data_IF_471073020355
#
_entry.id   IF_471073020355
#
_cell.length_a   1.000
_cell.length_b   1.000
_cell.length_c   1.000
_cell.angle_alpha   90.00
_cell.angle_beta   90.00
_cell.angle_gamma   90.00
#
_symmetry.space_group_name_H-M   'P 1'
#
loop_
_entity.id
_entity.type
_entity.pdbx_description
1 polymer ?
#
# COMPACT_ATOMS: atom_id res chain seq x y z
N UNK A 1 -4.40 36.01 -4.83
CA UNK A 1 -5.12 35.47 -3.67
C UNK A 1 -4.53 33.91 -4.50
N UNK A 2 -3.93 32.91 -3.54
CA UNK A 2 -3.91 31.51 -3.47
C UNK A 2 -4.61 30.92 -2.58
N UNK A 3 -5.50 30.27 -2.90
CA UNK A 3 -6.29 29.44 -1.78
C UNK A 3 -6.07 27.83 -1.56
N UNK A 4 -5.32 27.46 -0.36
CA UNK A 4 -5.05 26.05 -0.62
C UNK A 4 -6.53 25.46 0.00
N UNK A 5 -7.04 24.78 -0.17
CA UNK A 5 -8.39 23.68 -0.28
C UNK A 5 -8.13 22.11 -0.15
N UNK A 6 -6.78 21.88 -0.42
CA UNK A 6 -6.24 20.42 0.35
C UNK A 6 -7.33 19.51 1.19
N UNK A 7 -7.43 18.26 0.59
CA UNK A 7 -8.08 17.41 1.61
C UNK A 7 -9.32 17.42 1.46
N UNK A 8 -10.19 18.57 1.14
CA UNK A 8 -11.89 19.01 0.93
C UNK A 8 -12.04 18.21 0.02
N UNK A 9 -11.61 17.75 -0.54
CA UNK A 9 -12.04 16.02 -1.56
C UNK A 9 -11.66 14.82 -1.10
N UNK A 10 -11.30 14.90 0.17
CA UNK A 10 -11.60 13.23 0.23
C UNK A 10 -13.13 13.36 1.03
N UNK A 11 -13.55 11.97 0.54
CA UNK A 11 -14.60 11.20 0.59
C UNK A 11 -14.60 10.80 2.00
N UNK A 12 -15.80 10.92 2.46
CA UNK A 12 -15.94 10.79 3.74
C UNK A 12 -16.06 9.08 3.67
N UNK A 13 -15.38 8.22 4.71
CA UNK A 13 -14.95 6.55 4.68
C UNK A 13 -16.11 6.29 5.38
N UNK A 14 -16.73 5.03 4.47
CA UNK A 14 -17.87 4.09 4.30
C UNK A 14 -17.66 2.86 5.33
N UNK A 15 -18.22 1.92 5.85
CA UNK A 15 -18.55 1.14 7.13
C UNK A 15 -18.04 0.12 5.56
N UNK A 16 -17.13 -0.41 6.25
CA UNK A 16 -16.51 -1.78 5.19
C UNK A 16 -17.57 -3.05 4.99
N UNK A 17 -17.78 -3.34 4.01
CA UNK A 17 -18.35 -4.72 3.68
C UNK A 17 -17.93 -6.08 4.84
N UNK A 18 -18.75 -7.27 4.76
CA UNK A 18 -18.48 -8.19 5.56
C UNK A 18 -17.45 -8.85 5.30
N UNK A 19 -16.76 -8.83 3.97
CA UNK A 19 -15.85 -9.93 3.78
C UNK A 19 -14.51 -9.00 4.04
N UNK A 20 -14.19 -7.52 3.82
CA UNK A 20 -13.11 -6.78 4.12
C UNK A 20 -13.00 -6.76 5.36
N UNK A 21 -14.14 -6.96 6.20
CA UNK A 21 -14.21 -6.37 7.40
C UNK A 21 -13.92 -8.09 8.39
N UNK A 22 -14.31 -9.51 8.00
CA UNK A 22 -13.69 -10.67 7.97
C UNK A 22 -12.02 -10.94 7.99
N UNK A 23 -11.77 -10.48 6.56
CA UNK A 23 -10.56 -10.34 6.19
C UNK A 23 -9.75 -9.58 7.25
N UNK A 24 -9.90 -8.28 7.59
CA UNK A 24 -9.02 -7.71 8.22
C UNK A 24 -8.67 -8.26 9.72
N UNK A 25 -9.99 -8.84 10.23
CA UNK A 25 -9.54 -9.86 11.10
C UNK A 25 -8.96 -11.20 11.21
N UNK A 26 -8.84 -11.77 9.81
CA UNK A 26 -8.04 -13.08 9.74
C UNK A 26 -6.71 -12.67 10.53
N UNK A 27 -5.85 -11.62 10.79
CA UNK A 27 -4.57 -11.14 11.37
C UNK A 27 -4.51 -10.40 11.95
N UNK A 28 -3.32 -10.22 12.87
CA UNK A 28 -3.24 -9.08 14.01
C UNK A 28 -2.50 -7.67 13.15
N UNK A 29 -2.20 -8.39 11.86
CA UNK A 29 -1.74 -7.16 10.80
C UNK A 29 -2.08 -7.33 9.20
N UNK A 30 -2.74 -5.64 9.08
CA UNK A 30 -3.17 -5.90 7.72
C UNK A 30 -2.30 -4.85 7.00
N UNK A 31 -1.77 -5.07 5.47
CA UNK A 31 -0.85 -4.30 5.03
C UNK A 31 -1.70 -4.07 3.53
N UNK A 32 -1.81 -2.89 2.51
CA UNK A 32 -2.37 -2.53 1.82
C UNK A 32 -1.24 -2.45 0.57
N UNK A 33 -1.23 -3.00 -0.37
CA UNK A 33 -0.19 -2.66 -1.45
C UNK A 33 -0.88 -2.17 -3.05
N UNK A 34 -0.92 -1.22 -3.17
CA UNK A 34 -1.76 -0.12 -4.08
C UNK A 34 -1.14 0.97 -5.14
N UNK A 35 -0.45 0.31 -6.17
CA UNK A 35 0.22 1.26 -6.81
C UNK A 35 -0.54 2.45 -8.00
N UNK A 36 -2.33 2.58 -7.69
CA UNK A 36 -3.08 3.26 -8.41
C UNK A 36 -3.84 2.91 -9.56
N UNK A 37 -4.14 3.96 -10.38
CA UNK A 37 -5.12 3.23 -11.33
C UNK A 37 -4.33 3.09 -12.86
N UNK A 38 -2.95 3.87 -13.08
CA UNK A 38 -2.70 4.28 -14.25
C UNK A 38 -1.03 3.23 -14.53
N UNK A 39 -0.29 2.83 -13.12
CA UNK A 39 0.60 1.70 -12.83
C UNK A 39 -0.55 0.31 -12.23
N UNK A 40 -0.91 -0.52 -13.63
CA UNK A 40 -1.49 -1.23 -12.72
C UNK A 40 -0.24 -2.13 -11.87
N UNK A 41 -0.61 -3.53 -11.03
CA UNK A 41 0.16 -4.48 -10.82
C UNK A 41 0.15 -5.74 -11.60
N UNK A 42 -0.85 -5.64 -12.71
CA UNK A 42 -0.72 -6.66 -13.24
C UNK A 42 0.54 -6.44 -14.65
N UNK A 43 0.69 -5.03 -14.38
CA UNK A 43 2.04 -4.59 -15.60
C UNK A 43 3.26 -4.55 -15.22
N UNK A 44 3.58 -4.73 -13.53
CA UNK A 44 4.53 -4.98 -13.25
C UNK A 44 5.54 -6.28 -13.95
N UNK A 45 7.11 -6.06 -14.28
CA UNK A 45 7.88 -7.42 -14.54
C UNK A 45 7.61 -8.88 -13.91
N UNK A 46 7.84 -10.11 -14.50
CA UNK A 46 7.36 -10.53 -13.68
C UNK A 46 8.70 -11.07 -12.46
N UNK A 47 9.43 -10.66 -13.25
CA UNK A 47 10.91 -10.83 -11.79
C UNK A 47 10.03 -9.94 -10.53
N UNK A 48 9.52 -8.70 -10.44
CA UNK A 48 9.39 -8.17 -9.35
C UNK A 48 8.19 -8.52 -9.18
N UNK A 49 7.13 -8.96 -9.25
CA UNK A 49 5.78 -9.67 -8.92
C UNK A 49 6.53 -11.31 -8.29
N UNK A 50 7.21 -11.50 -8.60
CA UNK A 50 8.05 -12.43 -7.56
C UNK A 50 8.83 -12.27 -6.47
N UNK A 51 9.45 -11.15 -6.29
CA UNK A 51 9.91 -10.67 -5.56
C UNK A 51 9.07 -10.06 -4.64
N UNK A 52 7.83 -9.10 -5.14
CA UNK A 52 6.81 -8.93 -4.31
C UNK A 52 6.17 -10.56 -3.50
N UNK A 53 5.62 -11.71 -4.38
CA UNK A 53 5.06 -12.51 -3.70
C UNK A 53 6.22 -13.45 -2.74
N UNK A 54 7.14 -13.23 -3.11
CA UNK A 54 8.29 -13.96 -2.06
C UNK A 54 8.42 -13.39 -1.01
N UNK A 55 8.51 -11.78 -1.14
CA UNK A 55 8.20 -10.91 0.44
C UNK A 55 7.43 -11.28 1.17
N UNK A 56 6.04 -11.10 0.59
CA UNK A 56 4.99 -10.78 1.53
C UNK A 56 5.11 -12.69 2.28
N UNK A 57 5.29 -13.62 1.13
CA UNK A 57 5.20 -15.42 1.85
C UNK A 57 6.33 -14.83 3.26
N UNK A 58 7.12 -14.25 3.30
CA UNK A 58 7.80 -13.89 4.58
C UNK A 58 7.03 -13.88 5.81
N UNK A 59 5.86 -13.01 5.40
CA UNK A 59 5.34 -12.53 6.87
C UNK A 59 4.07 -13.54 6.62
N UNK A 60 4.35 -14.41 7.19
CA UNK A 60 2.77 -15.02 7.09
C UNK A 60 1.77 -14.83 8.27
N UNK A 61 2.25 -13.79 9.20
CA UNK A 61 1.74 -13.56 9.99
C UNK A 61 0.40 -12.02 9.68
N UNK A 62 1.08 -11.83 8.47
CA UNK A 62 0.58 -10.37 8.04
C UNK A 62 -0.52 -10.98 6.94
N UNK A 63 -1.70 -10.19 6.71
CA UNK A 63 -2.48 -10.26 5.74
C UNK A 63 -2.58 -8.83 5.01
N UNK A 64 -1.81 -9.64 3.43
CA UNK A 64 -1.47 -8.24 2.27
C UNK A 64 -3.33 -8.24 1.60
N UNK A 65 -3.44 -7.03 1.43
CA UNK A 65 -4.78 -6.61 0.52
C UNK A 65 -3.45 -6.54 -0.69
N UNK A 66 -3.46 -7.01 -2.19
CA UNK A 66 -2.63 -6.60 -3.42
C UNK A 66 -3.64 -5.75 -4.25
N UNK A 67 -4.07 -5.07 -4.56
CA UNK A 67 -4.67 -4.31 -6.15
C UNK A 67 -4.13 -5.13 -6.92
N UNK A 68 -4.51 -5.70 -7.73
CA UNK A 68 -4.39 -6.80 -8.55
C UNK A 68 -4.91 -6.84 -9.49
N UNK A 69 -4.84 -6.46 -10.98
CA UNK A 69 -5.70 -6.53 -11.75
C UNK A 69 -5.94 -7.75 -13.02
N UNK A 70 -4.60 -8.79 -12.43
CA UNK A 70 -4.38 -10.11 -13.35
C UNK A 70 -5.28 -10.93 -12.45
N UNK A 71 -5.05 -12.77 -13.66
CA UNK A 71 -5.40 -13.57 -13.07
C UNK A 71 -4.27 -14.18 -13.07
N UNK A 72 -2.72 -14.06 -13.12
CA UNK A 72 -1.64 -14.48 -13.92
C UNK A 72 -0.78 -15.12 -12.89
N UNK A 73 -1.19 -14.43 -11.33
CA UNK A 73 -0.32 -14.99 -10.25
C UNK A 73 -1.36 -16.44 -9.55
N UNK A 74 -1.03 -17.59 -8.89
CA UNK A 74 -1.90 -18.69 -8.05
C UNK A 74 -1.20 -18.53 -7.09
N UNK A 75 -2.60 -17.30 -6.71
CA UNK A 75 -2.45 -16.45 -5.01
C UNK A 75 -2.94 -17.62 -4.12
N UNK A 76 -3.64 -18.97 -4.63
CA UNK A 76 -4.22 -19.71 -3.94
C UNK A 76 -3.04 -20.44 -3.18
N UNK A 77 -1.81 -20.70 -3.27
CA UNK A 77 -0.33 -21.02 -2.92
C UNK A 77 0.17 -20.28 -1.86
N UNK A 78 -0.45 -18.88 -1.84
CA UNK A 78 0.36 -17.49 -0.77
C UNK A 78 -1.64 -17.75 0.11
N UNK A 79 -1.23 -18.12 0.98
CA UNK A 79 -2.77 -17.42 1.90
C UNK A 79 -2.83 -16.67 2.95
N UNK A 80 -1.68 -15.67 3.05
CA UNK A 80 -1.58 -14.99 3.51
C UNK A 80 -2.01 -13.52 2.70
N UNK A 81 -1.68 -13.54 1.26
CA UNK A 81 -1.81 -12.37 -0.03
C UNK A 81 -3.15 -12.43 -0.61
N UNK A 82 -3.99 -11.33 -0.53
CA UNK A 82 -5.51 -11.36 -0.92
C UNK A 82 -5.53 -10.63 -2.29
N UNK A 83 -5.34 -10.63 -3.40
CA UNK A 83 -5.55 -10.23 -4.54
C UNK A 83 -7.10 -9.36 -4.88
N UNK A 84 -7.00 -8.30 -4.66
CA UNK A 84 -8.01 -7.39 -5.37
C UNK A 84 -7.98 -6.86 -6.36
N UNK A 85 -8.82 -6.64 -7.59
CA UNK A 85 -9.08 -5.89 -8.67
C UNK A 85 -9.45 -4.60 -8.67
N UNK A 86 -10.11 -3.91 -7.50
CA UNK A 86 -10.35 -3.09 -6.76
C UNK A 86 -10.44 -3.16 -5.55
N UNK A 87 -10.13 -1.85 -5.08
CA UNK A 87 -9.73 -1.58 -3.40
C UNK A 87 -11.01 -0.29 -3.09
N UNK A 88 -11.30 -0.18 -1.79
CA UNK A 88 -11.99 0.83 -1.15
C UNK A 88 -11.04 1.59 -0.42
N UNK A 89 -9.89 2.33 -1.11
CA UNK A 89 -8.54 2.93 -0.37
C UNK A 89 -9.04 3.77 0.74
N UNK A 90 -9.99 4.52 0.89
CA UNK A 90 -10.02 5.20 1.48
C UNK A 90 -10.90 4.79 2.50
N UNK A 91 -11.90 3.93 2.42
CA UNK A 91 -12.29 3.03 3.69
C UNK A 91 -11.00 2.04 4.35
N UNK A 92 -10.52 1.19 3.96
CA UNK A 92 -9.25 0.46 4.31
C UNK A 92 -8.07 1.77 4.99
N UNK A 93 -7.79 2.62 4.21
CA UNK A 93 -7.22 3.68 5.15
C UNK A 93 -7.65 4.27 6.13
N UNK A 94 -9.05 4.43 6.23
CA UNK A 94 -9.60 5.13 7.40
C UNK A 94 -9.99 4.11 8.83
N UNK A 95 -9.59 2.54 8.74
CA UNK A 95 -10.02 1.23 9.65
C UNK A 95 -8.62 1.19 10.13
N UNK A 96 -8.39 1.07 11.62
CA UNK A 96 -7.52 1.05 12.31
C UNK A 96 -7.04 -0.36 12.35
N UNK A 97 -7.46 -1.59 11.72
CA UNK A 97 -6.56 -2.58 11.58
C UNK A 97 -5.79 -2.27 10.04
N UNK A 98 -5.82 -1.51 9.37
CA UNK A 98 -4.62 -1.38 8.61
C UNK A 98 -3.45 -0.75 9.12
N UNK A 99 -2.27 -1.29 8.85
CA UNK A 99 -1.05 -1.25 9.78
C UNK A 99 -0.11 -0.31 8.64
N UNK A 100 -0.26 -0.49 7.66
CA UNK A 100 0.38 0.22 6.54
C UNK A 100 0.04 -0.49 5.06
N UNK A 101 0.83 0.83 4.51
CA UNK A 101 0.42 0.85 3.07
C UNK A 101 1.17 1.44 2.33
N UNK A 102 1.46 0.39 1.26
CA UNK A 102 2.58 0.50 0.53
C UNK A 102 1.98 1.35 -1.20
N UNK A 103 2.64 2.26 -1.28
CA UNK A 103 1.58 3.17 -2.60
C UNK A 103 3.40 3.45 -3.58
N UNK A 104 2.56 3.96 -4.96
CA UNK A 104 3.78 4.30 -5.83
C UNK A 104 3.44 6.18 -4.85
N UNK A 105 2.84 6.96 -4.63
CA UNK A 105 2.77 7.62 -4.02
C UNK A 105 2.09 9.06 -4.44
N UNK A 106 1.29 8.75 -5.77
CA UNK A 106 0.37 9.93 -6.20
C UNK A 106 -0.55 10.60 -5.02
N UNK A 107 -0.99 11.96 -5.26
CA UNK A 107 -0.88 12.99 -4.24
C UNK A 107 -2.10 12.49 -3.38
N UNK A 108 -3.25 11.80 -4.26
CA UNK A 108 -4.55 11.80 -3.33
C UNK A 108 -4.40 10.64 -2.22
N UNK A 109 -3.22 9.33 -2.77
CA UNK A 109 -3.24 8.33 -2.21
C UNK A 109 -2.53 8.53 -0.79
N UNK A 110 -1.52 9.98 -0.69
CA UNK A 110 -0.34 10.38 0.00
C UNK A 110 -1.74 11.41 1.02
N UNK A 111 -2.43 12.26 0.47
CA UNK A 111 -3.61 13.03 1.24
C UNK A 111 -4.38 11.83 2.13
N UNK A 112 -4.86 11.04 1.40
CA UNK A 112 -5.61 9.96 2.69
C UNK A 112 -5.00 9.75 3.57
N UNK A 113 -3.93 8.59 3.05
CA UNK A 113 -3.05 8.32 3.89
C UNK A 113 -2.50 9.21 5.31
N UNK A 114 -1.78 9.90 5.04
CA UNK A 114 -1.63 11.50 6.12
C UNK A 114 -2.52 11.85 7.11
N UNK A 115 -3.70 11.87 6.33
CA UNK A 115 -5.03 12.02 6.71
C UNK A 115 -5.55 11.15 8.19
N UNK A 116 -5.42 10.26 7.68
CA UNK A 116 -5.59 9.14 8.83
C UNK A 116 -4.68 8.66 8.82
N UNK A 117 -3.62 9.00 9.54
CA UNK A 117 -1.91 8.57 10.15
C UNK A 117 -1.45 7.30 10.18
N UNK A 118 -1.91 6.98 8.37
CA UNK A 118 -1.60 5.82 8.10
C UNK A 118 0.61 5.80 7.50
N UNK A 119 0.92 5.22 8.43
CA UNK A 119 2.65 4.78 8.29
C UNK A 119 2.57 4.16 6.31
N UNK A 120 3.76 5.22 5.47
CA UNK A 120 3.88 4.58 4.41
C UNK A 120 5.25 3.62 3.60
N UNK A 121 5.17 2.66 3.27
CA UNK A 121 6.27 3.06 1.74
C UNK A 121 5.92 3.43 0.95
N UNK A 122 6.57 4.13 0.47
CA UNK A 122 6.37 5.04 -1.09
C UNK A 122 7.51 4.34 -2.11
N UNK A 123 6.83 3.97 -3.10
CA UNK A 123 7.27 3.68 -4.85
C UNK A 123 7.54 4.51 -5.47
N UNK A 124 7.95 5.46 -5.50
CA UNK A 124 7.69 6.47 -6.76
C UNK A 124 7.80 6.07 -7.84
N UNK A 125 6.81 6.34 -8.83
CA UNK A 125 7.31 5.32 -10.68
C UNK A 125 7.58 6.46 -11.50
N UNK A 126 6.97 7.95 -11.25
CA UNK A 126 6.86 8.74 -12.67
C UNK A 126 6.35 10.25 -12.05
N UNK A 127 6.79 11.59 -12.50
CA UNK A 127 5.86 12.89 -12.86
C UNK A 127 6.15 13.18 -11.39
N UNK A 128 5.01 13.81 -10.56
CA UNK A 128 5.36 14.08 -9.22
C UNK A 128 5.68 13.25 -8.21
N UNK A 129 5.81 12.04 -8.41
CA UNK A 129 5.27 11.26 -7.01
C UNK A 129 6.83 10.91 -6.44
N UNK A 130 7.98 11.29 -6.80
CA UNK A 130 9.61 11.55 -6.06
C UNK A 130 9.55 12.92 -5.54
N UNK A 131 8.61 13.86 -5.68
CA UNK A 131 8.63 14.82 -5.42
C UNK A 131 7.63 14.96 -3.87
N UNK A 132 6.22 14.14 -3.67
CA UNK A 132 5.45 14.04 -3.36
C UNK A 132 5.87 12.85 -1.53
N UNK A 133 6.86 12.02 -2.45
CA UNK A 133 7.52 11.06 -1.47
C UNK A 133 8.43 11.97 -0.51
N UNK A 134 9.38 12.16 -0.80
CA UNK A 134 10.09 12.94 -0.35
C UNK A 134 9.55 14.17 1.16
N UNK A 135 8.29 14.65 0.51
CA UNK A 135 7.23 15.22 1.60
C UNK A 135 6.81 14.71 2.49
N UNK A 136 6.56 13.73 2.54
CA UNK A 136 6.06 12.48 3.41
C UNK A 136 7.12 11.79 4.48
N UNK A 137 8.35 11.63 3.63
CA UNK A 137 9.41 11.25 4.23
C UNK A 137 9.98 11.93 4.85
N UNK A 138 9.81 13.39 4.92
CA UNK A 138 10.13 14.99 5.81
C UNK A 138 9.36 14.69 7.14
N UNK A 139 8.28 14.05 7.41
CA UNK A 139 7.26 14.21 7.77
C UNK A 139 7.29 12.67 9.01
N UNK A 140 8.27 11.91 9.07
CA UNK A 140 9.04 10.72 9.75
C UNK A 140 7.52 9.88 9.52
N UNK A 141 6.55 9.65 8.55
CA UNK A 141 5.71 8.83 8.69
C UNK A 141 6.03 7.74 7.07
N UNK A 142 7.16 7.81 6.39
CA UNK A 142 7.05 7.16 5.32
C UNK A 142 8.49 6.84 5.19
N UNK A 143 8.79 5.64 4.46
CA UNK A 143 9.86 5.25 4.02
C UNK A 143 9.98 5.15 2.53
N UNK A 144 11.43 5.71 1.92
CA UNK A 144 10.82 5.66 -0.06
C UNK A 144 11.86 4.18 -0.51
N UNK A 145 11.61 3.41 -0.89
CA UNK A 145 12.05 2.89 -2.32
C UNK A 145 11.86 3.04 -3.38
N UNK A 146 13.16 3.74 -3.97
CA UNK A 146 13.45 4.14 -5.36
C UNK A 146 12.96 2.70 -6.39
N UNK A 147 12.31 2.67 -7.47
CA UNK A 147 11.93 2.18 -8.15
C UNK A 147 12.64 1.35 -8.95
N UNK A 148 14.20 1.51 -8.60
CA UNK A 148 14.93 0.88 -9.45
C UNK A 148 16.14 -0.11 -8.39
N UNK A 149 15.24 -0.10 -7.23
CA UNK A 149 15.89 -0.74 -6.13
C UNK A 149 15.04 -1.69 -5.18
N UNK A 150 13.70 -1.65 -6.16
CA UNK A 150 12.86 -2.18 -5.29
C UNK A 150 13.38 -3.47 -5.56
N UNK A 151 13.25 -4.37 -4.50
CA UNK A 151 13.69 -6.02 -4.55
C UNK A 151 13.16 -6.70 -3.49
N UNK A 152 13.54 -8.06 -3.50
CA UNK A 152 12.87 -8.56 -2.04
C UNK A 152 13.40 -8.19 -1.72
N UNK A 153 14.95 -7.80 -0.81
CA UNK A 153 15.62 -7.53 -0.13
C UNK A 153 14.73 -6.40 0.08
N UNK A 154 14.90 -5.17 -0.24
CA UNK A 154 14.62 -4.00 -0.15
C UNK A 154 13.11 -3.65 0.78
N UNK A 155 12.28 -4.51 -0.40
CA UNK A 155 10.99 -4.63 0.03
C UNK A 155 10.94 -5.23 1.88
N UNK A 156 11.59 -6.18 1.63
CA UNK A 156 11.54 -6.90 3.15
C UNK A 156 11.81 -6.04 4.22
N UNK A 157 12.92 -5.76 4.18
CA UNK A 157 13.49 -4.44 5.34
C UNK A 157 12.67 -3.43 5.59
N UNK A 158 12.26 -2.40 4.63
CA UNK A 158 11.33 -1.62 4.51
C UNK A 158 9.75 -1.93 5.54
N UNK A 159 9.33 -3.19 5.08
CA UNK A 159 7.91 -3.94 5.49
C UNK A 159 8.17 -4.26 7.16
N UNK A 160 9.42 -4.78 7.52
CA UNK A 160 10.22 -5.12 8.81
C UNK A 160 10.40 -3.61 9.67
N UNK A 161 10.91 -2.66 9.05
CA UNK A 161 11.19 -1.30 9.60
C UNK A 161 9.88 -0.83 10.43
N UNK A 162 8.83 -0.53 9.19
CA UNK A 162 7.52 0.00 9.28
C UNK A 162 6.60 -0.64 9.99
N UNK A 163 7.11 -1.51 10.42
CA UNK A 163 6.12 -2.87 11.52
C UNK A 163 6.45 -2.86 12.83
N UNK A 164 7.83 -2.82 12.68
CA UNK A 164 8.86 -2.59 14.13
C UNK A 164 8.31 -1.14 15.12
N UNK A 165 8.85 -0.24 14.37
CA UNK A 165 8.87 1.32 14.46
C UNK A 165 7.07 1.40 15.52
N UNK A 166 6.52 0.59 16.36
CA UNK A 166 5.38 0.79 17.06
C UNK A 166 5.65 1.14 18.46
#
# INVERSE_FOLDING_TARGET
>A
MIKYIGGSALAKAKPLTKDLDDLLNKRRTTVLFSMGSLARSVDMPDWLKRDVLETFDLFSEVTFIWKYEGDDIPFESHPNIFPMKWVPQTDLLADKRLSLFITHGGMNSLIEATYHGKPLIVVPLFGDQQYNSKLVQKRGIATIIEKNQLNKNTLTEAIQEMLSNK
#
